data_IF_298055368151
#
_entry.id   IF_298055368151
#
_cell.length_a   1.000
_cell.length_b   1.000
_cell.length_c   1.000
_cell.angle_alpha   90.00
_cell.angle_beta   90.00
_cell.angle_gamma   90.00
#
_symmetry.space_group_name_H-M   'P 1'
#
loop_
_entity.id
_entity.type
_entity.pdbx_description
1 polymer ?
#
# COMPACT_ATOMS: atom_id res chain seq x y z
N UNK A 1 -60.00 -21.90 -35.01
CA UNK A 1 -60.42 -20.86 -34.12
C UNK A 1 -58.78 -20.51 -33.30
N UNK A 2 -58.49 -19.42 -33.96
CA UNK A 2 -57.31 -18.32 -33.55
C UNK A 2 -57.00 -17.82 -32.54
N UNK A 3 -55.93 -18.37 -31.66
CA UNK A 3 -55.07 -17.41 -30.55
C UNK A 3 -53.95 -16.97 -31.14
N UNK A 4 -54.19 -15.24 -31.07
CA UNK A 4 -53.37 -14.27 -31.68
C UNK A 4 -52.20 -13.87 -30.18
N UNK A 5 -51.02 -14.55 -30.55
CA UNK A 5 -49.57 -14.25 -29.52
C UNK A 5 -49.17 -12.80 -30.31
N UNK A 6 -49.62 -11.57 -28.99
CA UNK A 6 -49.25 -10.53 -29.32
C UNK A 6 -47.36 -10.58 -28.61
N UNK A 7 -46.71 -10.40 -29.40
CA UNK A 7 -45.24 -10.00 -28.96
C UNK A 7 -45.05 -8.30 -28.99
N UNK A 8 -44.93 -7.73 -28.10
CA UNK A 8 -44.41 -6.68 -26.91
C UNK A 8 -43.39 -6.74 -27.29
N UNK A 9 -42.32 -6.62 -28.58
CA UNK A 9 -41.12 -5.92 -28.43
C UNK A 9 -40.70 -4.12 -27.57
N UNK A 10 -40.28 -4.55 -26.59
CA UNK A 10 -39.59 -3.09 -25.85
C UNK A 10 -38.48 -2.83 -26.66
N UNK A 11 -38.72 -1.74 -27.14
CA UNK A 11 -37.40 -1.22 -27.89
C UNK A 11 -36.73 -0.52 -26.46
N UNK A 12 -36.21 -0.52 -25.86
CA UNK A 12 -35.29 0.36 -24.95
C UNK A 12 -33.73 1.00 -25.28
N UNK A 13 -34.45 2.23 -25.89
CA UNK A 13 -33.28 3.33 -26.43
C UNK A 13 -32.75 3.18 -25.42
N UNK A 14 -31.08 3.11 -25.11
CA UNK A 14 -30.26 3.44 -24.24
C UNK A 14 -29.44 4.44 -24.64
N UNK A 15 -30.30 5.57 -24.11
CA UNK A 15 -29.52 7.02 -23.98
C UNK A 15 -28.53 6.12 -23.03
N UNK A 16 -27.40 6.14 -23.65
CA UNK A 16 -25.75 6.79 -23.35
C UNK A 16 -25.64 7.99 -22.91
N UNK A 17 -25.34 8.44 -21.78
CA UNK A 17 -24.63 9.60 -21.88
C UNK A 17 -23.30 9.50 -21.87
N UNK A 18 -23.07 10.03 -23.33
CA UNK A 18 -21.90 9.99 -23.25
C UNK A 18 -21.17 11.09 -22.34
N UNK A 19 -20.69 10.69 -21.14
CA UNK A 19 -19.66 11.59 -20.25
C UNK A 19 -18.42 11.58 -20.92
N UNK A 20 -18.50 12.39 -22.09
CA UNK A 20 -17.04 13.21 -22.62
C UNK A 20 -16.42 13.17 -21.02
N UNK A 21 -15.64 12.38 -20.39
CA UNK A 21 -14.60 12.67 -20.02
C UNK A 21 -13.89 13.09 -20.89
N UNK A 22 -13.75 15.09 -20.11
CA UNK A 22 -12.53 15.79 -20.50
C UNK A 22 -11.16 15.42 -20.48
N UNK A 23 -10.91 14.59 -21.71
CA UNK A 23 -9.19 14.49 -21.38
C UNK A 23 -8.68 15.80 -20.76
N UNK A 24 -8.24 16.25 -19.40
CA UNK A 24 -7.64 17.27 -19.44
C UNK A 24 -6.43 17.18 -20.34
N UNK A 25 -6.13 17.97 -21.10
CA UNK A 25 -4.72 17.85 -22.03
C UNK A 25 -3.61 18.60 -21.11
N UNK A 26 -3.23 17.81 -20.64
CA UNK A 26 -1.76 18.98 -19.61
C UNK A 26 -1.08 19.42 -20.25
N UNK A 27 -1.30 18.86 -21.98
CA UNK A 27 -0.31 19.90 -22.74
C UNK A 27 -0.38 21.07 -22.68
N UNK A 28 -1.67 21.82 -22.56
CA UNK A 28 -2.39 23.02 -22.95
C UNK A 28 -1.81 23.99 -22.12
N UNK A 29 -1.66 23.51 -20.60
CA UNK A 29 -0.74 24.57 -19.91
C UNK A 29 0.89 24.36 -19.58
N UNK A 30 1.37 25.53 -19.86
CA UNK A 30 2.90 25.30 -19.53
C UNK A 30 3.44 25.33 -17.69
N UNK A 31 2.32 25.39 -17.05
CA UNK A 31 2.41 25.05 -15.27
C UNK A 31 2.11 23.64 -15.32
N UNK A 32 3.12 22.82 -14.23
CA UNK A 32 2.70 21.21 -13.94
C UNK A 32 2.76 21.88 -12.63
N UNK A 33 1.97 21.72 -11.68
CA UNK A 33 1.32 21.58 -10.22
C UNK A 33 2.03 20.36 -9.54
N UNK A 34 2.38 20.39 -8.54
CA UNK A 34 2.12 19.38 -7.63
C UNK A 34 1.07 18.63 -7.55
N UNK A 35 0.15 19.41 -7.41
CA UNK A 35 -1.46 18.55 -7.56
C UNK A 35 -1.87 17.81 -8.73
N UNK A 36 -1.66 18.57 -9.74
CA UNK A 36 -1.73 17.79 -11.24
C UNK A 36 -0.69 16.64 -11.16
N UNK A 37 0.20 16.70 -10.37
CA UNK A 37 1.50 15.09 -10.27
C UNK A 37 0.28 14.44 -9.02
N UNK A 38 -0.36 14.88 -8.15
CA UNK A 38 -0.64 13.59 -7.52
C UNK A 38 -1.73 13.16 -8.22
N UNK A 39 -2.81 13.94 -8.62
CA UNK A 39 -3.93 13.77 -10.03
C UNK A 39 -3.56 12.34 -10.44
N UNK A 40 -2.35 12.72 -11.05
CA UNK A 40 -2.28 11.35 -12.36
C UNK A 40 -1.12 10.20 -11.25
N UNK A 41 -0.75 10.65 -10.23
CA UNK A 41 -0.06 9.73 -9.83
C UNK A 41 -1.36 8.47 -9.13
N UNK A 42 -2.09 9.47 -8.36
CA UNK A 42 -3.45 8.41 -7.52
C UNK A 42 -4.10 7.25 -8.34
N UNK A 43 -4.28 8.18 -9.70
CA UNK A 43 -5.28 7.11 -10.66
C UNK A 43 -4.49 6.28 -11.30
N UNK A 44 -3.25 6.91 -12.01
CA UNK A 44 -2.78 5.76 -12.62
C UNK A 44 -1.76 5.10 -12.65
N UNK A 45 -1.11 5.36 -11.39
CA UNK A 45 0.55 5.31 -11.39
C UNK A 45 0.14 2.96 -11.10
N UNK A 46 1.06 2.51 -11.93
CA UNK A 46 1.24 0.74 -11.68
C UNK A 46 1.31 0.89 -10.25
N UNK A 47 2.27 1.25 -9.48
CA UNK A 47 2.38 0.59 -7.95
C UNK A 47 1.01 1.38 -7.21
N UNK A 48 0.49 2.30 -7.16
CA UNK A 48 -0.70 2.33 -6.70
C UNK A 48 -1.72 1.76 -7.06
N UNK A 49 -1.77 1.29 -8.10
CA UNK A 49 -2.83 0.38 -8.51
C UNK A 49 -2.82 -1.08 -8.15
N UNK A 50 -1.57 -1.46 -8.10
CA UNK A 50 -1.05 -2.78 -7.40
C UNK A 50 -1.41 -3.07 -6.12
N UNK A 51 -0.99 -1.96 -5.18
CA UNK A 51 -1.01 -1.36 -3.69
C UNK A 51 -2.75 -1.60 -3.36
N UNK A 52 -3.62 -1.15 -4.29
CA UNK A 52 -4.75 -1.34 -4.07
C UNK A 52 -5.15 -2.60 -3.93
N UNK A 53 -4.65 -3.54 -4.59
CA UNK A 53 -4.85 -5.17 -4.91
C UNK A 53 -5.14 -5.65 -3.44
N UNK A 54 -4.31 -4.96 -2.41
CA UNK A 54 -3.52 -5.17 -1.25
C UNK A 54 -5.44 -5.92 -0.17
N UNK A 55 -5.98 -4.84 -0.70
CA UNK A 55 -7.40 -4.50 -0.30
C UNK A 55 -8.60 -5.97 -0.66
N UNK A 56 -8.00 -6.27 -1.99
CA UNK A 56 -9.16 -7.65 -2.08
C UNK A 56 -7.85 -8.65 -1.73
N UNK A 57 -6.87 -8.82 -2.03
CA UNK A 57 -6.29 -10.16 -1.13
C UNK A 57 -6.77 -10.35 0.66
N UNK A 58 -6.72 -9.24 0.95
CA UNK A 58 -7.32 -9.05 2.25
C UNK A 58 -8.70 -9.84 2.07
N UNK A 59 -9.30 -9.62 1.09
CA UNK A 59 -10.89 -9.84 1.41
C UNK A 59 -10.83 -11.79 0.84
N UNK A 60 -9.84 -11.73 -0.11
CA UNK A 60 -9.66 -13.29 -0.50
C UNK A 60 -9.45 -14.03 0.42
N UNK A 61 -8.50 -13.55 1.65
CA UNK A 61 -8.02 -14.14 2.45
C UNK A 61 -9.17 -14.95 3.29
N UNK A 62 -10.05 -13.69 3.79
CA UNK A 62 -11.05 -13.85 4.86
C UNK A 62 -12.45 -14.93 3.89
N UNK A 63 -12.42 -14.97 2.79
CA UNK A 63 -13.37 -15.87 1.49
C UNK A 63 -12.44 -17.13 1.71
N UNK A 64 -11.55 -17.51 1.76
CA UNK A 64 -10.79 -18.57 2.06
C UNK A 64 -10.45 -19.15 3.67
N UNK A 65 -10.23 -17.88 4.45
CA UNK A 65 -11.08 -18.89 5.76
C UNK A 65 -12.50 -19.35 6.04
N UNK A 66 -13.23 -18.59 5.29
CA UNK A 66 -14.69 -18.92 5.46
C UNK A 66 -14.92 -20.93 4.81
N UNK A 67 -14.44 -20.95 3.68
CA UNK A 67 -14.08 -22.50 3.28
C UNK A 67 -13.87 -23.43 4.32
N UNK A 68 -13.23 -23.11 5.52
CA UNK A 68 -13.56 -23.92 6.15
C UNK A 68 -15.15 -24.07 7.02
N UNK A 69 -15.93 -23.64 6.49
CA UNK A 69 -16.91 -23.43 6.73
C UNK A 69 -18.00 -24.34 5.70
N UNK A 70 -17.10 -24.74 4.52
CA UNK A 70 -18.18 -25.08 3.52
C UNK A 70 -18.01 -26.81 3.64
N UNK A 71 -19.61 -26.84 3.56
CA UNK A 71 -20.26 -28.32 3.44
C UNK A 71 -19.16 -29.48 2.51
N UNK A 72 -18.72 -30.27 2.86
CA UNK A 72 -17.89 -31.35 2.68
C UNK A 72 -18.61 -32.88 2.50
N UNK A 73 -18.90 -32.89 0.64
CA UNK A 73 -19.49 -34.41 0.15
C UNK A 73 -18.48 -35.47 -0.01
N UNK A 74 -18.24 -36.11 0.99
CA UNK A 74 -17.41 -37.41 0.70
C UNK A 74 -17.72 -38.80 -0.05
N UNK A 75 -17.98 -39.29 -0.82
CA UNK A 75 -18.49 -40.48 -1.07
C UNK A 75 -17.43 -41.59 -1.68
N UNK A 76 -17.94 -42.84 -1.22
CA UNK A 76 -16.33 -43.84 -1.54
C UNK A 76 -17.30 -45.17 -1.70
N UNK A 77 -17.07 -45.69 -2.91
CA UNK A 77 -17.47 -46.87 -3.32
C UNK A 77 -16.56 -48.08 -3.54
N UNK A 78 -16.63 -49.45 -2.92
CA UNK A 78 -15.97 -50.20 -2.76
C UNK A 78 -16.75 -51.57 -2.75
N UNK A 79 -16.02 -52.47 -4.31
CA UNK A 79 -16.94 -53.31 -4.53
C UNK A 79 -15.33 -54.92 -4.50
N UNK A 80 -15.40 -56.15 -3.65
CA UNK A 80 -15.07 -56.78 -4.23
C UNK A 80 -15.19 -58.22 -4.64
N UNK A 81 -14.78 -58.96 -5.64
CA UNK A 81 -15.30 -60.05 -6.07
C UNK A 81 -14.60 -61.10 -6.50
N UNK A 82 -14.15 -62.54 -5.79
CA UNK A 82 -12.90 -63.01 -5.89
C UNK A 82 -13.46 -64.43 -5.72
N UNK A 83 -13.06 -65.43 -6.39
CA UNK A 83 -13.39 -66.94 -6.05
C UNK A 83 -15.06 -66.94 -6.55
N UNK A 84 -15.24 -66.18 -7.65
CA UNK A 84 -17.25 -66.64 -7.56
C UNK A 84 -18.19 -66.04 -6.58
N UNK A 85 -17.37 -65.59 -5.77
CA UNK A 85 -17.99 -64.94 -4.04
C UNK A 85 -17.86 -63.44 -4.16
N UNK A 86 -19.24 -62.31 -3.84
CA UNK A 86 -19.31 -61.29 -4.34
C UNK A 86 -19.15 -61.08 -2.38
N UNK A 87 -17.63 -60.20 -2.28
CA UNK A 87 -17.18 -60.68 -0.59
C UNK A 87 -17.90 -59.27 -0.31
N UNK A 88 -17.52 -57.93 -0.19
CA UNK A 88 -18.33 -56.76 -0.01
C UNK A 88 -18.69 -55.71 -1.43
N UNK A 89 -19.73 -55.38 -1.18
CA UNK A 89 -20.06 -53.89 -2.13
C UNK A 89 -21.22 -52.63 -1.10
N UNK A 90 -19.45 -52.05 -0.83
CA UNK A 90 -20.03 -51.03 0.07
C UNK A 90 -19.60 -49.44 -0.12
N UNK A 91 -20.84 -48.98 -0.12
CA UNK A 91 -21.31 -47.46 -1.01
C UNK A 91 -21.33 -46.59 0.42
N UNK A 92 -20.23 -45.67 0.71
CA UNK A 92 -20.87 -44.89 2.10
C UNK A 92 -20.52 -43.57 1.31
N UNK A 93 -21.52 -42.86 1.70
CA UNK A 93 -21.65 -41.33 1.18
C UNK A 93 -21.69 -40.63 2.55
N UNK A 94 -21.02 -39.46 3.35
CA UNK A 94 -21.46 -38.30 4.32
C UNK A 94 -21.14 -36.88 3.56
N UNK A 95 -22.41 -36.15 3.63
CA UNK A 95 -22.28 -34.73 3.72
C UNK A 95 -21.92 -34.25 5.00
N UNK A 96 -20.99 -33.66 5.41
CA UNK A 96 -20.99 -33.02 6.13
C UNK A 96 -20.80 -31.46 6.48
N UNK A 97 -21.04 -30.60 7.84
CA UNK A 97 -21.71 -29.58 7.58
C UNK A 97 -21.05 -28.75 8.50
N UNK A 98 -20.05 -28.32 8.83
CA UNK A 98 -19.71 -27.72 10.15
C UNK A 98 -20.70 -26.33 10.38
N UNK A 99 -20.77 -26.77 11.57
CA UNK A 99 -21.85 -25.30 12.10
C UNK A 99 -21.24 -24.17 13.00
N UNK A 100 -21.08 -23.12 12.66
CA UNK A 100 -20.74 -22.14 13.49
C UNK A 100 -20.94 -21.87 14.96
N UNK A 101 -21.85 -22.65 15.48
CA UNK A 101 -22.04 -22.55 16.70
C UNK A 101 -21.65 -23.82 17.44
N UNK A 102 -20.85 -23.09 18.89
CA UNK A 102 -20.55 -24.38 19.34
C UNK A 102 -19.41 -25.43 18.84
N UNK A 103 -18.53 -25.14 17.74
CA UNK A 103 -17.89 -26.19 16.85
C UNK A 103 -19.02 -27.29 16.29
N UNK A 104 -19.69 -27.25 16.54
CA UNK A 104 -20.69 -28.57 16.17
C UNK A 104 -20.71 -29.27 14.82
N UNK A 105 -20.46 -30.30 13.96
CA UNK A 105 -21.01 -30.71 12.65
C UNK A 105 -22.04 -31.54 12.68
N UNK A 106 -22.89 -30.70 11.60
CA UNK A 106 -24.20 -31.79 11.05
C UNK A 106 -23.40 -32.97 10.76
N UNK A 107 -23.96 -34.18 10.16
CA UNK A 107 -23.64 -35.30 9.46
C UNK A 107 -24.59 -35.92 8.89
N UNK A 108 -24.78 -36.04 7.60
CA UNK A 108 -26.01 -36.48 6.44
C UNK A 108 -25.14 -37.60 5.69
N UNK A 109 -25.62 -38.96 6.29
CA UNK A 109 -24.81 -40.45 5.81
C UNK A 109 -25.62 -40.86 5.40
N UNK A 110 -25.22 -41.97 4.01
CA UNK A 110 -26.01 -42.98 3.49
C UNK A 110 -25.10 -44.16 3.37
N UNK A 111 -25.38 -45.17 3.64
CA UNK A 111 -24.56 -46.22 3.77
C UNK A 111 -25.15 -47.33 3.13
N UNK A 112 -24.34 -48.02 2.40
CA UNK A 112 -25.14 -49.28 1.98
C UNK A 112 -23.43 -50.36 1.55
N UNK A 113 -23.77 -51.10 3.00
CA UNK A 113 -22.65 -52.45 2.88
C UNK A 113 -23.19 -53.72 2.70
N UNK A 114 -23.55 -54.26 2.11
CA UNK A 114 -23.94 -55.87 1.63
C UNK A 114 -22.76 -56.44 0.82
N UNK A 115 -23.15 -57.95 1.10
CA UNK A 115 -21.92 -59.38 0.62
C UNK A 115 -21.80 -60.12 1.62
N UNK A 116 -21.91 -61.48 1.20
CA UNK A 116 -21.43 -62.33 2.08
C UNK A 116 -20.12 -62.18 2.66
N UNK A 117 -19.17 -61.73 2.83
CA UNK A 117 -17.93 -61.22 4.03
C UNK A 117 -18.46 -59.66 4.92
N UNK A 118 -19.34 -59.42 4.71
CA UNK A 118 -19.63 -58.04 5.20
C UNK A 118 -20.24 -58.65 6.57
N UNK A 119 -19.24 -57.58 7.77
CA UNK A 119 -19.37 -57.17 9.34
C UNK A 119 -20.72 -57.43 9.32
N UNK A 120 -21.19 -58.46 10.19
CA UNK A 120 -22.58 -58.09 10.60
C UNK A 120 -22.88 -57.00 11.45
N UNK A 121 -22.33 -56.00 11.92
CA UNK A 121 -22.52 -55.08 12.65
C UNK A 121 -22.66 -53.92 12.05
N UNK A 122 -21.98 -53.94 10.29
CA UNK A 122 -22.13 -52.90 9.44
C UNK A 122 -22.88 -52.73 8.50
N UNK A 123 -23.51 -54.31 8.10
CA UNK A 123 -24.18 -54.82 7.23
C UNK A 123 -25.82 -54.20 7.19
N UNK A 124 -26.11 -53.62 5.95
CA UNK A 124 -27.25 -53.03 5.68
C UNK A 124 -28.13 -54.11 4.50
N UNK A 125 -29.74 -53.14 4.63
CA UNK A 125 -30.19 -53.76 3.66
C UNK A 125 -29.62 -53.71 2.29
N UNK A 126 -30.51 -53.47 0.99
CA UNK A 126 -29.84 -53.67 -0.42
C UNK A 126 -30.33 -52.11 -0.59
N UNK A 127 -30.99 -51.36 -0.05
CA UNK A 127 -31.60 -50.57 -0.02
C UNK A 127 -30.76 -49.37 0.53
N UNK A 128 -29.98 -49.93 1.17
CA UNK A 128 -28.91 -48.63 2.49
C UNK A 128 -30.04 -48.46 3.57
N UNK A 129 -28.95 -47.50 4.47
CA UNK A 129 -29.64 -46.52 5.59
C UNK A 129 -29.41 -45.51 5.28
N UNK A 130 -29.91 -44.32 5.43
CA UNK A 130 -29.87 -43.06 5.57
C UNK A 130 -29.44 -42.76 7.33
N UNK A 131 -28.69 -41.69 7.41
CA UNK A 131 -28.46 -41.16 8.78
C UNK A 131 -28.30 -39.73 8.99
N UNK A 132 -28.97 -39.05 10.34
CA UNK A 132 -28.75 -37.93 10.11
C UNK A 132 -28.00 -37.85 11.95
N UNK A 133 -26.87 -37.30 11.90
CA UNK A 133 -26.02 -36.68 13.37
C UNK A 133 -25.39 -35.35 13.60
N UNK A 134 -25.29 -35.39 14.56
CA UNK A 134 -24.70 -33.80 15.44
C UNK A 134 -23.68 -34.41 15.95
N UNK A 135 -22.55 -33.95 16.15
CA UNK A 135 -21.55 -33.99 16.96
C UNK A 135 -21.34 -32.50 17.27
N UNK A 136 -20.76 -32.54 18.71
CA UNK A 136 -20.42 -31.60 19.56
C UNK A 136 -19.26 -31.31 20.12
N UNK A 137 -18.27 -30.95 20.19
CA UNK A 137 -17.09 -31.08 21.55
C UNK A 137 -17.69 -30.24 22.63
N UNK A 138 -17.73 -30.75 23.60
CA UNK A 138 -18.01 -30.50 25.01
C UNK A 138 -16.78 -29.73 25.62
N UNK A 139 -15.59 -29.93 25.05
CA UNK A 139 -14.24 -29.70 25.75
C UNK A 139 -13.68 -29.12 24.76
N UNK A 140 -12.51 -29.58 24.07
CA UNK A 140 -11.15 -28.58 23.28
C UNK A 140 -12.76 -28.37 22.05
N UNK A 141 -12.42 -27.13 21.79
CA UNK A 141 -12.83 -26.38 20.51
C UNK A 141 -14.38 -26.00 20.49
N UNK A 142 -15.27 -26.41 22.19
CA UNK A 142 -16.26 -25.49 21.94
C UNK A 142 -16.17 -24.01 21.62
N UNK A 143 -15.42 -23.67 22.30
CA UNK A 143 -15.88 -21.88 22.37
C UNK A 143 -14.72 -21.41 21.52
N UNK A 144 -13.72 -22.10 21.07
CA UNK A 144 -12.73 -21.52 20.07
C UNK A 144 -11.80 -22.74 19.23
N UNK A 145 -12.77 -22.84 17.87
CA UNK A 145 -12.03 -24.34 17.06
C UNK A 145 -10.72 -23.80 16.56
N UNK A 146 -9.87 -24.16 15.45
CA UNK A 146 -9.13 -24.01 14.25
C UNK A 146 -10.20 -23.07 13.48
N UNK A 147 -11.55 -23.07 12.82
CA UNK A 147 -12.22 -22.62 11.76
C UNK A 147 -12.23 -21.07 11.83
N UNK A 148 -12.96 -21.18 13.26
CA UNK A 148 -12.99 -19.93 13.68
C UNK A 148 -11.89 -18.86 14.61
N UNK A 149 -10.67 -19.54 14.62
CA UNK A 149 -9.51 -18.94 14.86
C UNK A 149 -9.20 -18.58 13.53
N UNK A 150 -8.49 -19.02 12.51
CA UNK A 150 -8.31 -19.30 11.27
C UNK A 150 -9.11 -17.84 10.59
N UNK A 151 -10.35 -17.53 10.62
CA UNK A 151 -11.22 -16.68 10.94
C UNK A 151 -11.13 -15.39 11.03
N UNK A 152 -10.61 -15.44 12.39
CA UNK A 152 -10.78 -14.00 13.50
C UNK A 152 -8.95 -13.40 12.97
N UNK A 153 -8.51 -14.79 12.85
CA UNK A 153 -6.80 -14.13 12.34
C UNK A 153 -6.84 -13.52 10.80
N UNK A 154 -7.92 -14.10 9.99
CA UNK A 154 -7.83 -13.55 8.46
C UNK A 154 -8.62 -11.98 8.50
N UNK A 155 -9.51 -12.16 9.59
CA UNK A 155 -9.78 -10.61 9.33
C UNK A 155 -9.40 -9.34 10.07
N UNK A 156 -8.49 -9.89 11.40
CA UNK A 156 -7.38 -9.21 11.69
C UNK A 156 -6.47 -8.34 10.85
N UNK A 157 -5.97 -9.22 9.24
CA UNK A 157 -5.21 -9.22 8.56
C UNK A 157 -5.55 -8.54 7.60
N UNK A 158 -7.12 -8.00 7.35
CA UNK A 158 -7.80 -6.68 6.83
C UNK A 158 -6.98 -5.79 7.12
N UNK A 159 -6.86 -5.60 8.55
CA UNK A 159 -6.20 -4.07 8.77
C UNK A 159 -4.48 -4.20 8.90
N UNK A 160 -3.65 -5.31 9.06
CA UNK A 160 -2.30 -5.40 8.52
C UNK A 160 -2.06 -4.63 7.43
N UNK A 161 -3.02 -5.48 5.85
CA UNK A 161 -2.71 -5.03 4.31
C UNK A 161 -3.23 -3.28 4.87
N UNK A 162 -4.46 -3.15 5.24
CA UNK A 162 -4.36 -1.60 5.05
C UNK A 162 -3.46 -0.43 5.70
N UNK A 163 -2.71 -0.90 6.84
CA UNK A 163 -1.52 -0.33 7.16
C UNK A 163 -0.46 -0.46 6.15
N UNK A 164 -0.36 -1.79 5.42
CA UNK A 164 0.84 -2.06 3.93
C UNK A 164 0.14 -0.98 3.44
N UNK A 165 -0.56 -1.18 3.06
CA UNK A 165 -1.21 -0.06 1.65
C UNK A 165 -1.48 1.17 1.45
N UNK A 166 -1.66 1.95 3.21
CA UNK A 166 -0.84 3.59 3.57
C UNK A 166 0.28 3.72 3.63
N UNK A 167 1.16 3.01 4.13
CA UNK A 167 2.32 2.92 3.62
C UNK A 167 3.33 3.23 2.24
N UNK A 168 3.11 2.06 1.46
CA UNK A 168 3.14 2.17 0.13
C UNK A 168 3.07 3.50 -0.60
N UNK A 169 1.88 3.89 -0.19
CA UNK A 169 0.87 4.91 -0.71
C UNK A 169 1.67 6.18 -0.58
N UNK A 170 1.70 6.33 0.67
CA UNK A 170 2.83 7.01 1.54
C UNK A 170 4.52 7.47 1.13
N UNK A 171 4.84 6.00 0.70
CA UNK A 171 6.63 6.21 0.02
C UNK A 171 6.74 6.76 -1.35
N UNK A 172 5.64 6.74 -1.92
CA UNK A 172 5.78 6.81 -3.47
C UNK A 172 5.08 7.87 -3.56
N UNK A 173 4.60 8.71 -2.86
CA UNK A 173 3.86 10.18 -2.89
C UNK A 173 5.42 10.31 -2.36
N UNK A 174 5.95 10.12 -1.21
CA UNK A 174 6.84 11.10 -0.86
C UNK A 174 8.04 11.11 -2.19
N UNK A 175 8.67 10.10 -2.74
CA UNK A 175 9.41 10.00 -3.69
C UNK A 175 9.22 10.60 -5.12
N UNK A 176 7.75 10.79 -5.44
CA UNK A 176 6.81 11.69 -6.15
C UNK A 176 7.59 13.10 -5.88
N UNK A 177 7.12 13.51 -4.88
CA UNK A 177 7.43 15.02 -4.06
C UNK A 177 8.67 15.25 -4.37
N UNK A 178 9.81 14.63 -4.06
CA UNK A 178 10.96 15.10 -3.94
C UNK A 178 11.81 14.79 -5.19
N UNK A 179 11.28 14.25 -6.29
CA UNK A 179 11.84 14.11 -7.49
C UNK A 179 10.62 15.37 -8.09
N UNK A 180 9.78 15.75 -8.11
CA UNK A 180 9.37 17.07 -8.73
C UNK A 180 9.97 18.37 -7.67
N UNK A 181 10.53 18.27 -6.74
CA UNK A 181 11.24 19.59 -5.73
C UNK A 181 12.77 19.23 -6.81
N UNK A 182 13.53 18.11 -6.85
CA UNK A 182 14.23 18.64 -7.93
C UNK A 182 13.93 18.80 -9.57
N UNK A 183 13.42 18.54 -9.49
CA UNK A 183 12.82 19.46 -11.05
C UNK A 183 12.87 20.66 -11.04
N UNK A 184 12.15 21.22 -9.84
CA UNK A 184 12.01 22.83 -9.44
C UNK A 184 13.18 23.16 -9.68
N UNK A 185 14.52 22.59 -8.87
CA UNK A 185 15.62 23.39 -8.28
C UNK A 185 16.65 22.89 -9.97
N UNK A 186 16.41 22.58 -10.30
CA UNK A 186 16.87 21.79 -11.94
C UNK A 186 16.81 23.00 -12.79
N UNK A 187 15.43 23.31 -13.25
CA UNK A 187 14.88 24.21 -13.48
C UNK A 187 15.21 25.78 -13.16
N UNK A 188 15.05 26.30 -11.72
CA UNK A 188 15.42 27.45 -11.54
C UNK A 188 17.16 27.45 -11.43
N UNK A 189 18.09 26.72 -11.24
CA UNK A 189 19.57 26.61 -11.91
C UNK A 189 19.37 27.03 -13.50
N UNK A 190 19.09 26.48 -14.38
CA UNK A 190 18.90 26.69 -15.88
C UNK A 190 18.56 28.40 -15.98
N UNK A 191 17.82 28.65 -15.53
CA UNK A 191 17.06 29.87 -15.40
C UNK A 191 18.13 31.41 -14.99
N UNK A 192 18.80 30.76 -13.68
CA UNK A 192 20.01 31.49 -12.85
C UNK A 192 20.59 31.77 -14.08
N UNK A 193 21.03 30.87 -14.79
CA UNK A 193 22.11 30.40 -15.78
C UNK A 193 22.04 31.06 -17.41
N UNK A 194 21.01 31.14 -17.47
CA UNK A 194 20.44 31.31 -18.84
C UNK A 194 20.45 33.05 -18.71
N UNK A 195 20.16 33.83 -17.41
CA UNK A 195 19.97 35.26 -17.16
C UNK A 195 21.81 35.41 -17.31
N UNK A 196 22.26 34.91 -16.26
CA UNK A 196 23.54 34.87 -16.47
C UNK A 196 24.82 35.10 -17.56
N UNK A 197 24.13 34.15 -18.78
CA UNK A 197 24.87 34.33 -20.21
C UNK A 197 23.98 35.27 -20.86
N UNK A 198 22.86 35.66 -20.53
CA UNK A 198 22.62 36.82 -20.99
C UNK A 198 23.14 37.96 -20.97
N UNK A 199 23.34 38.34 -19.48
CA UNK A 199 24.38 39.81 -18.83
C UNK A 199 25.71 39.78 -19.64
N UNK A 200 26.33 38.08 -19.44
CA UNK A 200 27.72 37.92 -20.09
C UNK A 200 27.56 38.70 -21.85
N UNK A 201 26.66 38.07 -22.45
CA UNK A 201 26.99 38.56 -24.06
C UNK A 201 26.50 40.36 -23.96
N UNK A 202 25.71 40.44 -23.04
CA UNK A 202 25.52 42.28 -23.74
C UNK A 202 26.84 42.98 -23.25
N UNK A 203 27.76 42.30 -21.72
CA UNK A 203 28.36 42.80 -21.44
C UNK A 203 29.72 42.82 -22.52
N UNK A 204 29.77 41.80 -22.85
CA UNK A 204 30.94 41.56 -24.02
C UNK A 204 30.83 42.53 -25.08
N UNK A 205 29.69 41.98 -25.95
CA UNK A 205 28.99 43.84 -27.02
C UNK A 205 29.40 44.58 -26.67
N UNK A 206 29.41 45.28 -25.41
CA UNK A 206 29.77 46.25 -25.15
C UNK A 206 30.79 46.58 -25.00
N UNK A 207 31.59 46.13 -24.08
CA UNK A 207 33.06 46.00 -24.37
C UNK A 207 34.07 45.86 -25.46
N UNK A 208 33.59 45.12 -26.29
CA UNK A 208 34.15 44.68 -27.66
C UNK A 208 33.83 45.86 -28.70
N UNK A 209 32.72 46.95 -28.58
CA UNK A 209 32.69 47.83 -28.92
C UNK A 209 33.68 49.42 -28.50
N UNK A 210 34.15 49.34 -27.51
CA UNK A 210 34.52 50.06 -26.73
C UNK A 210 36.32 49.80 -26.82
N UNK A 211 36.67 48.94 -27.23
CA UNK A 211 38.31 48.12 -27.87
C UNK A 211 38.23 49.19 -29.27
N UNK A 212 37.06 48.25 -29.85
CA UNK A 212 37.62 48.93 -31.31
C UNK A 212 37.37 50.51 -31.36
N UNK A 213 36.74 51.37 -30.25
CA UNK A 213 36.71 53.00 -30.76
C UNK A 213 38.40 52.92 -30.23
N UNK A 214 39.00 52.29 -29.29
CA UNK A 214 40.44 52.12 -28.36
C UNK A 214 40.24 52.99 -27.20
N UNK A 215 38.77 52.77 -26.68
CA UNK A 215 38.27 53.28 -25.17
C UNK A 215 38.83 52.58 -23.68
N UNK A 216 38.95 51.08 -24.87
CA UNK A 216 39.72 50.03 -23.65
C UNK A 216 40.40 48.82 -24.10
N UNK A 217 41.21 48.20 -23.38
CA UNK A 217 42.66 47.42 -24.08
C UNK A 217 41.72 46.35 -24.63
N UNK A 218 42.82 45.91 -25.27
CA UNK A 218 42.09 44.22 -26.46
C UNK A 218 42.02 43.21 -25.41
N UNK A 219 43.03 43.40 -23.97
CA UNK A 219 42.90 42.10 -23.15
C UNK A 219 41.25 42.10 -22.46
N UNK A 220 40.36 43.34 -21.96
CA UNK A 220 39.12 43.28 -21.47
C UNK A 220 38.06 42.56 -22.55
N UNK A 221 37.76 42.72 -24.05
CA UNK A 221 37.15 41.88 -25.07
C UNK A 221 37.44 40.78 -24.59
N UNK A 222 38.98 40.03 -24.88
CA UNK A 222 39.28 38.62 -24.59
C UNK A 222 38.48 38.06 -23.30
N UNK A 223 38.90 39.00 -22.15
CA UNK A 223 38.21 38.70 -20.92
C UNK A 223 36.98 38.48 -20.47
N UNK A 224 36.29 39.42 -21.17
CA UNK A 224 34.65 39.41 -21.39
C UNK A 224 34.18 38.03 -22.21
N UNK A 225 35.37 37.74 -23.51
CA UNK A 225 35.18 36.59 -24.43
C UNK A 225 35.05 35.25 -23.21
N UNK A 226 35.76 35.10 -22.37
CA UNK A 226 36.13 33.95 -21.95
C UNK A 226 35.13 33.89 -21.09
N UNK A 227 34.40 34.87 -20.11
CA UNK A 227 33.46 34.62 -19.14
C UNK A 227 32.06 34.21 -20.11
N UNK A 228 31.97 34.44 -20.80
CA UNK A 228 30.78 34.56 -21.92
C UNK A 228 31.27 32.76 -22.49
N UNK A 229 31.54 31.95 -22.79
CA UNK A 229 31.78 30.69 -22.85
C UNK A 229 32.12 30.21 -21.45
N UNK A 230 32.67 30.46 -20.60
CA UNK A 230 32.61 29.49 -19.83
C UNK A 230 31.00 29.35 -19.23
N UNK A 231 30.68 30.76 -18.57
CA UNK A 231 29.05 30.67 -18.68
C UNK A 231 28.11 29.84 -19.51
N UNK A 232 28.24 29.51 -21.02
CA UNK A 232 27.83 28.96 -22.06
C UNK A 232 28.24 27.51 -21.89
N UNK A 233 29.01 26.90 -21.39
CA UNK A 233 29.84 25.72 -20.69
C UNK A 233 28.79 25.44 -19.28
N UNK A 234 28.53 26.34 -18.67
CA UNK A 234 27.70 25.67 -17.76
C UNK A 234 26.24 25.47 -17.37
N UNK A 235 25.89 26.64 -18.76
CA UNK A 235 24.38 26.49 -19.43
C UNK A 235 24.29 24.98 -19.75
N UNK A 236 25.23 24.28 -20.22
CA UNK A 236 24.56 23.09 -21.12
C UNK A 236 24.79 21.97 -20.29
N UNK A 237 25.54 22.15 -18.82
CA UNK A 237 25.95 21.30 -18.15
C UNK A 237 23.93 21.52 -17.54
N UNK A 238 23.53 22.07 -17.16
CA UNK A 238 22.35 22.69 -16.36
C UNK A 238 21.24 22.26 -17.19
N UNK A 239 21.18 22.29 -18.56
CA UNK A 239 20.43 22.26 -19.31
C UNK A 239 19.71 20.66 -19.35
N UNK A 240 21.36 19.57 -19.59
CA UNK A 240 21.34 18.23 -19.14
C UNK A 240 20.65 17.65 -18.15
N UNK A 241 20.82 18.73 -16.57
CA UNK A 241 20.49 18.52 -15.55
C UNK A 241 18.81 18.29 -15.00
N UNK A 242 18.70 19.69 -16.04
CA UNK A 242 17.03 20.07 -16.41
C UNK A 242 16.09 18.43 -16.76
N UNK A 243 16.98 18.67 -17.93
CA UNK A 243 16.24 17.70 -18.64
C UNK A 243 16.95 16.14 -17.87
N UNK A 244 17.38 15.60 -17.56
CA UNK A 244 17.54 14.17 -16.58
C UNK A 244 16.49 14.71 -15.69
N UNK A 245 16.27 15.43 -14.95
CA UNK A 245 15.48 15.54 -13.79
C UNK A 245 13.86 15.69 -14.53
N UNK A 246 13.24 16.07 -15.34
CA UNK A 246 12.39 15.67 -16.25
C UNK A 246 12.14 14.57 -16.34
N UNK A 247 13.05 13.40 -17.08
CA UNK A 247 12.93 12.18 -17.21
C UNK A 247 12.80 11.58 -16.01
N UNK A 248 13.64 11.48 -14.87
CA UNK A 248 12.89 11.16 -13.53
C UNK A 248 11.46 11.44 -13.05
N UNK A 249 11.15 12.60 -13.17
CA UNK A 249 9.90 12.99 -12.57
C UNK A 249 8.69 11.92 -13.58
N UNK A 250 8.94 11.82 -15.14
CA UNK A 250 8.20 11.19 -16.00
C UNK A 250 8.17 9.59 -14.99
N UNK A 251 8.69 9.57 -13.95
CA UNK A 251 8.69 7.90 -14.06
C UNK A 251 7.25 7.62 -13.12
N UNK A 252 7.07 8.64 -12.31
CA UNK A 252 6.10 8.79 -11.63
C UNK A 252 4.16 9.18 -12.49
N UNK A 253 4.87 9.54 -13.41
CA UNK A 253 3.55 9.98 -14.93
C UNK A 253 3.17 8.98 -15.26
N UNK A 254 2.20 8.62 -15.40
CA UNK A 254 1.17 7.67 -16.23
C UNK A 254 -0.41 8.29 -16.62
N UNK A 255 -0.78 7.98 -17.82
CA UNK A 255 -1.80 7.39 -17.97
C UNK A 255 -2.81 6.50 -17.77
N UNK A 256 -4.26 6.78 -18.22
CA UNK A 256 -5.34 5.86 -17.83
C UNK A 256 -4.70 4.18 -18.73
N UNK A 257 -4.31 4.72 -19.54
CA UNK A 257 -3.92 3.11 -20.80
C UNK A 257 -2.82 2.84 -19.51
N UNK A 258 -1.89 3.30 -18.86
CA UNK A 258 -1.08 2.56 -18.01
C UNK A 258 0.33 2.58 -18.78
N UNK A 259 0.24 3.79 -19.82
CA UNK A 259 1.82 3.86 -20.40
C UNK A 259 2.19 5.27 -20.07
N UNK A 260 3.54 5.26 -19.53
CA UNK A 260 4.26 6.37 -18.70
C UNK A 260 4.44 7.42 -19.94
N UNK A 261 4.05 9.42 -19.24
CA UNK A 261 3.82 10.16 -19.92
C UNK A 261 5.05 11.12 -19.94
N UNK A 262 5.65 11.71 -20.56
CA UNK A 262 6.57 12.42 -20.15
C UNK A 262 6.12 13.45 -20.12
N UNK A 263 6.67 14.74 -19.15
CA UNK A 263 6.66 16.35 -19.11
C UNK A 263 6.94 16.52 -20.71
N UNK A 264 5.99 17.41 -21.47
CA UNK A 264 6.28 18.47 -22.36
C UNK A 264 7.52 19.28 -22.24
N UNK A 265 8.63 19.49 -23.24
CA UNK A 265 9.74 20.46 -23.25
C UNK A 265 9.68 21.46 -22.13
N UNK A 266 8.14 22.41 -23.28
CA UNK A 266 8.03 23.68 -22.80
C UNK A 266 7.48 23.69 -21.29
N UNK A 267 7.18 22.47 -20.20
CA UNK A 267 6.41 22.56 -19.05
C UNK A 267 7.71 23.02 -18.21
N UNK A 268 7.18 24.19 -17.05
CA UNK A 268 7.76 24.87 -16.06
C UNK A 268 6.90 24.30 -14.50
N UNK A 269 7.50 24.12 -13.87
CA UNK A 269 7.25 24.53 -12.15
C UNK A 269 6.52 25.06 -11.75
N UNK A 270 5.48 24.76 -11.01
CA UNK A 270 4.52 26.59 -10.47
C UNK A 270 6.02 26.77 -9.50
N UNK A 271 5.36 28.71 -10.27
CA UNK A 271 6.45 29.39 -9.04
C UNK A 271 6.29 29.47 -7.63
N UNK A 272 7.37 28.91 -6.37
CA UNK A 272 6.64 29.56 -5.55
C UNK A 272 6.57 31.15 -4.83
N UNK A 273 5.47 31.38 -4.61
CA UNK A 273 5.05 32.56 -4.08
C UNK A 273 4.85 32.23 -2.60
N UNK A 274 4.48 31.33 -2.08
CA UNK A 274 4.32 31.27 -0.85
C UNK A 274 6.17 31.40 0.11
N UNK A 275 5.90 32.40 0.93
CA UNK A 275 7.08 32.50 2.06
C UNK A 275 7.26 31.01 3.22
N UNK A 276 8.64 30.95 2.87
CA UNK A 276 8.64 29.13 4.02
C UNK A 276 8.62 29.50 5.17
N UNK A 277 7.14 29.16 5.72
CA UNK A 277 6.37 28.73 7.22
C UNK A 277 7.08 27.53 7.54
N UNK A 278 7.85 27.92 8.85
CA UNK A 278 7.88 27.20 9.60
C UNK A 278 6.64 26.50 10.56
N UNK A 279 5.96 25.18 10.02
CA UNK A 279 5.17 24.57 11.07
C UNK A 279 5.46 25.19 12.59
N UNK A 280 4.39 25.53 13.06
CA UNK A 280 4.22 26.03 14.51
C UNK A 280 4.24 24.47 15.45
N UNK A 281 4.98 24.45 16.90
CA UNK A 281 4.92 23.31 17.61
C UNK A 281 3.60 22.52 18.06
N UNK A 282 2.32 23.21 17.80
CA UNK A 282 1.15 22.51 18.11
C UNK A 282 1.12 21.74 16.88
N UNK A 283 1.57 21.93 15.75
CA UNK A 283 1.39 20.90 14.76
C UNK A 283 1.99 20.38 14.81
N UNK A 284 3.79 19.67 15.18
CA UNK A 284 4.10 18.82 15.66
C UNK A 284 3.35 17.99 16.29
N UNK A 285 2.96 18.52 17.80
CA UNK A 285 2.97 17.58 18.57
C UNK A 285 1.26 16.81 18.22
N UNK A 286 0.66 17.37 17.53
CA UNK A 286 -0.82 16.89 16.72
C UNK A 286 -0.15 15.85 15.95
N UNK A 287 0.55 15.85 14.98
CA UNK A 287 1.25 15.02 13.97
C UNK A 287 1.75 13.82 15.00
N UNK A 288 2.49 14.14 15.90
CA UNK A 288 3.34 13.33 16.99
C UNK A 288 1.89 12.38 17.98
N UNK A 289 0.76 12.91 18.32
CA UNK A 289 -0.22 12.40 18.78
C UNK A 289 -1.14 11.20 17.16
N UNK A 290 -1.40 11.93 16.57
CA UNK A 290 -1.32 11.31 15.07
C UNK A 290 -0.61 10.29 15.19
N UNK A 291 0.45 9.74 14.90
CA UNK A 291 1.40 8.92 14.84
C UNK A 291 1.42 7.79 15.46
N UNK A 292 1.17 8.05 16.99
CA UNK A 292 0.83 6.90 18.04
C UNK A 292 -0.03 5.89 17.55
N UNK A 293 -1.49 6.32 16.83
CA UNK A 293 -2.46 5.68 16.74
C UNK A 293 -2.76 5.45 14.98
N UNK A 294 -2.50 6.19 14.04
CA UNK A 294 -2.25 6.14 12.75
C UNK A 294 -1.04 5.54 11.65
N UNK A 295 -0.15 6.39 12.57
CA UNK A 295 0.51 5.29 11.62
C UNK A 295 0.60 3.96 11.06
N UNK A 296 1.29 4.18 9.84
CA UNK A 296 1.09 2.54 9.12
C UNK A 296 1.75 1.66 9.81
N UNK A 297 2.49 1.67 10.55
CA UNK A 297 3.36 0.51 11.41
C UNK A 297 2.85 0.08 12.98
N UNK A 298 2.14 1.44 13.24
CA UNK A 298 1.38 1.09 14.41
C UNK A 298 0.25 0.21 14.33
N UNK A 299 -0.68 0.71 13.00
CA UNK A 299 -1.59 -0.14 12.68
C UNK A 299 -1.28 -1.67 12.15
N UNK A 300 -0.39 -1.89 11.68
CA UNK A 300 0.00 -2.73 11.67
C UNK A 300 0.51 -3.80 12.72
N UNK A 301 1.26 -3.62 13.63
CA UNK A 301 1.53 -3.81 15.19
C UNK A 301 0.09 -3.96 16.34
N UNK A 302 -1.01 -3.11 16.00
CA UNK A 302 -2.25 -3.65 15.95
C UNK A 302 -2.47 -4.55 15.98
N UNK A 303 -3.19 -4.84 14.47
CA UNK A 303 -3.18 -6.07 14.13
C UNK A 303 -2.59 -7.29 14.35
N UNK A 304 -0.67 -6.97 14.07
CA UNK A 304 -0.29 -8.37 14.86
C UNK A 304 -0.76 -9.24 16.22
N UNK A 305 -0.81 -7.71 16.57
CA UNK A 305 -1.27 -8.26 18.56
C UNK A 305 -2.83 -8.77 18.63
N UNK A 306 -3.90 -8.34 17.84
CA UNK A 306 -4.96 -8.80 17.41
C UNK A 306 -5.04 -10.40 17.34
N UNK A 307 -4.07 -10.50 16.11
CA UNK A 307 -3.72 -11.70 15.32
C UNK A 307 -3.37 -13.07 16.83
N UNK A 308 -2.20 -12.43 17.59
CA UNK A 308 -1.80 -12.73 19.11
C UNK A 308 -2.66 -13.60 19.78
N UNK A 309 -3.68 -12.22 19.90
CA UNK A 309 -4.39 -12.87 21.09
C UNK A 309 -5.59 -13.86 20.32
N UNK A 310 -6.16 -13.54 19.35
CA UNK A 310 -6.82 -14.93 19.05
C UNK A 310 -6.17 -16.17 18.91
N UNK A 311 -4.79 -15.93 18.43
CA UNK A 311 -3.79 -17.10 18.62
C UNK A 311 -4.21 -17.92 20.24
N UNK A 312 -3.88 -17.12 21.20
CA UNK A 312 -3.75 -17.24 22.22
C UNK A 312 -4.92 -17.96 23.30
N UNK A 313 -5.99 -17.45 22.66
CA UNK A 313 -6.94 -18.03 23.36
C UNK A 313 -7.29 -19.25 22.36
N UNK A 314 -7.27 -19.54 21.58
CA UNK A 314 -6.64 -20.64 20.73
C UNK A 314 -6.21 -21.96 21.10
N UNK A 315 -4.48 -21.29 21.97
CA UNK A 315 -4.17 -22.32 22.47
C UNK A 315 -4.58 -22.60 24.00
N UNK A 316 -4.98 -21.69 24.57
CA UNK A 316 -5.77 -21.94 25.97
C UNK A 316 -6.43 -23.05 25.54
N UNK A 317 -7.39 -22.70 24.70
CA UNK A 317 -8.60 -24.17 24.45
C UNK A 317 -8.12 -25.39 23.96
N UNK A 318 -6.57 -25.62 22.95
CA UNK A 318 -5.83 -26.25 23.24
C UNK A 318 -5.46 -27.22 24.04
N UNK A 319 -5.66 -26.54 25.38
CA UNK A 319 -5.22 -27.61 26.73
C UNK A 319 -6.30 -28.20 27.06
N UNK A 320 -6.88 -28.01 26.94
CA UNK A 320 -8.54 -28.89 27.37
C UNK A 320 -8.47 -29.79 27.03
N UNK A 321 -8.92 -30.87 27.46
CA UNK A 321 -9.79 -32.28 26.65
C UNK A 321 -10.52 -32.39 25.65
N UNK A 322 -9.95 -33.31 24.80
CA UNK A 322 -11.50 -33.36 23.76
C UNK A 322 -12.35 -34.37 24.45
N UNK A 323 -13.25 -33.77 24.11
CA UNK A 323 -14.57 -34.50 24.61
C UNK A 323 -15.82 -34.32 23.72
N UNK A 324 -15.52 -35.26 23.00
CA UNK A 324 -17.13 -35.04 22.15
C UNK A 324 -17.93 -36.05 22.12
N UNK A 325 -18.98 -35.33 22.00
CA UNK A 325 -20.22 -35.92 21.51
C UNK A 325 -21.24 -36.15 20.94
N UNK A 326 -21.86 -37.35 20.21
CA UNK A 326 -22.23 -37.32 18.95
C UNK A 326 -23.44 -38.29 19.27
N UNK A 327 -24.59 -37.72 18.68
CA UNK A 327 -26.04 -38.35 18.10
C UNK A 327 -26.06 -38.28 16.87
N UNK A 328 -26.62 -39.77 16.57
CA UNK A 328 -27.26 -39.96 14.97
C UNK A 328 -28.74 -40.58 15.01
N UNK A 329 -29.65 -40.15 14.28
CA UNK A 329 -30.52 -40.82 13.70
C UNK A 329 -30.54 -41.65 12.57
N UNK A 330 -30.65 -43.05 12.84
CA UNK A 330 -30.57 -44.14 11.65
C UNK A 330 -32.32 -44.25 11.63
N UNK A 331 -32.40 -44.17 9.50
CA UNK A 331 -33.55 -44.93 9.12
C UNK A 331 -33.65 -46.12 9.59
N UNK A 332 -35.63 -46.08 9.54
CA UNK A 332 -35.75 -47.50 9.38
C UNK A 332 -35.86 -48.84 8.33
N UNK A 333 -35.41 -50.24 8.78
CA UNK A 333 -35.64 -51.04 7.42
C UNK A 333 -36.81 -51.30 7.16
N UNK A 334 -38.21 -50.45 7.58
CA UNK A 334 -39.33 -51.12 7.23
C UNK A 334 -39.91 -49.56 6.83
N UNK A 335 -40.57 -49.31 5.58
CA UNK A 335 -40.88 -48.01 6.03
C UNK A 335 -42.30 -48.18 6.51
N UNK A 336 -42.28 -46.93 7.15
CA UNK A 336 -43.67 -46.64 8.26
C UNK A 336 -44.90 -46.37 7.12
N UNK A 337 -44.26 -45.56 5.84
CA UNK A 337 -45.73 -45.40 5.06
C UNK A 337 -45.19 -45.61 3.29
N UNK A 338 -46.27 -45.63 2.55
CA UNK A 338 -46.27 -46.19 1.41
C UNK A 338 -45.84 -45.06 0.52
N UNK A 339 -45.19 -43.87 1.27
CA UNK A 339 -45.16 -42.46 0.32
C UNK A 339 -43.16 -42.40 0.74
N UNK A 340 -43.01 -42.68 1.72
CA UNK A 340 -41.61 -42.28 2.16
C UNK A 340 -40.91 -43.76 1.90
N UNK A 341 -39.89 -43.71 1.35
CA UNK A 341 -39.00 -44.87 0.71
C UNK A 341 -38.45 -45.55 2.68
N UNK A 342 -38.29 -46.70 2.51
CA UNK A 342 -37.85 -46.80 4.40
C UNK A 342 -36.34 -46.34 4.48
N UNK A 343 -35.04 -46.34 3.01
CA UNK A 343 -34.34 -45.45 3.74
C UNK A 343 -34.16 -44.06 3.98
N UNK A 344 -35.25 -43.78 3.71
CA UNK A 344 -35.76 -42.43 4.70
C UNK A 344 -36.45 -42.03 5.90
N UNK A 345 -37.20 -43.64 6.22
CA UNK A 345 -38.10 -42.84 7.40
C UNK A 345 -37.20 -43.01 8.58
N UNK A 346 -36.85 -42.01 9.87
CA UNK A 346 -36.39 -41.83 10.39
C UNK A 346 -37.40 -42.02 12.11
N UNK A 347 -36.55 -43.02 12.68
CA UNK A 347 -37.40 -43.01 13.77
C UNK A 347 -36.48 -42.95 15.28
N UNK A 348 -36.85 -42.41 16.12
CA UNK A 348 -36.00 -42.42 17.50
C UNK A 348 -35.81 -43.49 18.07
N UNK A 349 -36.66 -44.59 17.71
CA UNK A 349 -36.20 -45.65 18.53
C UNK A 349 -34.79 -45.99 17.61
N UNK A 350 -34.59 -45.89 16.52
CA UNK A 350 -32.91 -45.98 15.81
C UNK A 350 -31.89 -44.97 15.57
N UNK A 351 -31.14 -45.09 16.93
CA UNK A 351 -30.02 -43.80 17.15
C UNK A 351 -28.76 -44.52 17.73
N UNK A 352 -27.88 -43.81 17.81
CA UNK A 352 -26.68 -44.25 17.95
C UNK A 352 -25.94 -42.80 18.32
N UNK A 353 -26.00 -43.05 20.09
CA UNK A 353 -24.76 -42.21 20.65
C UNK A 353 -23.18 -42.58 20.94
N UNK A 354 -22.62 -41.81 20.75
CA UNK A 354 -21.16 -41.77 20.76
C UNK A 354 -20.83 -40.86 21.46
N UNK A 355 -19.85 -41.05 22.44
CA UNK A 355 -18.72 -40.60 22.96
C UNK A 355 -17.59 -40.57 23.16
N UNK A 356 -16.65 -39.42 22.65
CA UNK A 356 -15.12 -39.46 22.60
C UNK A 356 -14.56 -39.00 23.38
N UNK A 357 -13.68 -39.39 24.40
CA UNK A 357 -12.46 -38.67 25.80
C UNK A 357 -11.39 -38.86 24.98
N UNK A 358 -10.59 -38.13 24.19
CA UNK A 358 -8.89 -38.24 24.23
C UNK A 358 -7.97 -37.28 25.30
N UNK A 359 -7.28 -37.23 25.88
CA UNK A 359 -6.57 -36.28 26.69
C UNK A 359 -5.05 -36.85 27.03
N UNK A 360 -4.10 -36.10 26.07
CA UNK A 360 -2.30 -36.09 26.40
C UNK A 360 -2.21 -36.02 27.67
N UNK A 361 -1.25 -36.88 28.56
CA UNK A 361 -0.87 -36.70 30.14
C UNK A 361 -0.25 -35.43 30.14
N UNK A 362 0.84 -35.51 29.57
CA UNK A 362 1.46 -34.40 29.79
C UNK A 362 1.68 -32.85 28.91
N UNK A 363 0.41 -33.05 27.96
CA UNK A 363 0.10 -31.77 27.17
C UNK A 363 1.37 -30.68 26.94
N UNK A 364 2.13 -31.64 26.56
CA UNK A 364 4.27 -30.59 26.84
C UNK A 364 3.40 -29.95 25.02
N UNK A 365 3.17 -30.41 23.76
CA UNK A 365 3.32 -29.17 22.55
C UNK A 365 1.94 -28.55 22.95
N UNK A 366 1.07 -28.70 23.62
CA UNK A 366 0.36 -27.81 23.43
C UNK A 366 0.79 -26.17 24.85
N UNK A 367 1.41 -27.08 25.60
CA UNK A 367 1.96 -25.95 26.41
C UNK A 367 3.40 -25.21 25.89
N UNK A 368 3.83 -26.13 25.57
CA UNK A 368 4.89 -25.42 24.35
C UNK A 368 4.80 -24.36 23.37
N UNK A 369 3.55 -24.53 22.08
CA UNK A 369 2.79 -23.03 21.92
C UNK A 369 2.41 -22.34 22.49
N UNK A 370 1.93 -22.94 23.14
CA UNK A 370 0.79 -21.48 24.33
C UNK A 370 1.70 -20.11 24.56
N UNK A 371 3.30 -20.97 24.87
CA UNK A 371 4.37 -20.38 25.64
C UNK A 371 4.98 -19.47 24.80
N UNK A 372 5.26 -20.15 23.45
CA UNK A 372 5.55 -19.50 22.54
C UNK A 372 4.81 -18.39 22.23
N UNK A 373 3.66 -18.43 21.66
CA UNK A 373 2.89 -17.73 21.37
C UNK A 373 2.56 -16.21 22.60
N UNK A 374 2.77 -16.68 23.90
CA UNK A 374 3.31 -15.73 25.20
C UNK A 374 4.40 -14.95 24.97
N UNK A 375 5.90 -15.34 24.11
CA UNK A 375 6.79 -14.80 23.72
C UNK A 375 6.85 -13.81 23.00
N UNK A 376 5.99 -14.46 21.47
CA UNK A 376 5.72 -13.17 20.72
C UNK A 376 5.07 -12.65 20.80
N UNK A 377 3.83 -12.23 22.08
CA UNK A 377 3.22 -11.12 22.50
C UNK A 377 4.51 -10.34 22.90
N UNK A 378 5.35 -10.53 24.19
CA UNK A 378 6.05 -9.71 24.74
C UNK A 378 7.20 -9.36 23.96
N UNK A 379 7.94 -10.30 22.56
CA UNK A 379 8.58 -9.53 21.75
C UNK A 379 7.46 -8.27 20.76
N UNK A 380 6.49 -8.17 20.62
CA UNK A 380 5.75 -7.32 19.53
C UNK A 380 5.51 -6.49 20.34
N UNK A 381 5.47 -6.33 21.83
CA UNK A 381 5.42 -5.38 23.16
C UNK A 381 6.48 -4.67 22.77
N UNK A 382 7.70 -5.25 22.86
CA UNK A 382 9.13 -4.54 22.47
C UNK A 382 9.40 -3.75 21.48
N UNK A 383 8.77 -4.61 20.23
CA UNK A 383 8.70 -3.47 19.41
C UNK A 383 8.37 -2.80 18.83
N UNK A 384 6.97 -2.67 19.57
CA UNK A 384 5.81 -1.27 19.36
C UNK A 384 6.43 -0.85 20.50
N UNK A 385 7.27 -0.46 21.12
CA UNK A 385 7.43 0.86 22.12
C UNK A 385 9.03 1.13 21.37
N UNK A 386 9.84 0.43 20.64
CA UNK A 386 10.76 0.05 20.48
C UNK A 386 10.13 1.26 18.61
N UNK A 387 9.36 0.88 18.16
CA UNK A 387 9.00 1.43 16.66
C UNK A 387 8.14 2.80 17.06
N UNK A 388 7.47 3.33 18.49
CA UNK A 388 6.80 4.15 18.44
C UNK A 388 8.07 5.10 18.90
N UNK A 389 8.87 5.37 19.21
CA UNK A 389 10.64 6.23 19.85
C UNK A 389 11.28 6.09 18.37
N UNK A 390 11.20 5.62 17.64
CA UNK A 390 11.75 5.90 16.04
C UNK A 390 10.97 7.18 15.66
N UNK A 391 9.62 6.63 15.71
CA UNK A 391 8.65 7.15 14.96
C UNK A 391 8.63 8.81 15.61
N UNK A 392 8.54 8.83 16.96
CA UNK A 392 8.93 10.02 17.57
C UNK A 392 10.48 10.75 16.93
N UNK A 393 11.38 9.61 16.99
CA UNK A 393 13.09 10.37 16.84
C UNK A 393 13.14 11.31 15.55
N UNK A 394 12.33 10.21 14.20
CA UNK A 394 12.23 10.76 12.91
C UNK A 394 11.46 12.31 12.61
N UNK A 395 10.50 12.45 13.30
CA UNK A 395 9.50 13.24 13.50
C UNK A 395 10.60 14.51 13.98
N UNK A 396 10.85 14.25 15.02
CA UNK A 396 11.65 15.79 15.82
C UNK A 396 12.69 15.75 14.98
N UNK A 397 13.52 14.55 14.53
CA UNK A 397 14.88 14.84 13.63
C UNK A 397 14.42 15.97 12.21
N UNK A 398 13.11 15.18 11.84
CA UNK A 398 13.05 16.43 10.83
C UNK A 398 12.23 17.77 10.64
N UNK A 399 11.60 18.40 11.99
CA UNK A 399 11.90 19.23 12.32
C UNK A 399 13.35 20.37 12.67
N UNK A 400 13.69 19.49 13.48
CA UNK A 400 14.94 20.34 13.52
C UNK A 400 15.84 20.42 11.98
N UNK A 401 15.65 19.98 11.06
CA UNK A 401 16.00 19.85 10.18
C UNK A 401 15.30 21.17 9.27
N UNK A 402 13.95 21.17 9.22
CA UNK A 402 13.21 22.26 9.14
C UNK A 402 13.30 23.31 9.66
N UNK A 403 13.66 23.78 10.68
CA UNK A 403 14.14 24.90 11.37
C UNK A 403 15.37 25.24 11.15
N UNK A 404 16.13 24.68 11.09
CA UNK A 404 17.83 24.89 10.45
C UNK A 404 18.01 24.98 9.08
N UNK A 405 16.80 25.07 8.15
CA UNK A 405 16.75 25.71 6.72
C UNK A 405 15.94 26.51 6.82
N UNK A 406 14.78 26.60 7.51
CA UNK A 406 14.36 28.44 7.60
C UNK A 406 15.35 29.33 8.21
N UNK A 407 16.08 29.50 8.60
CA UNK A 407 17.21 30.32 9.83
C UNK A 407 18.26 29.99 8.34
N UNK A 408 18.60 29.29 7.68
CA UNK A 408 19.63 29.28 6.43
C UNK A 408 18.81 30.41 5.14
N UNK A 409 17.39 30.00 5.37
CA UNK A 409 16.78 30.62 3.96
C UNK A 409 17.04 32.13 3.66
N UNK A 410 16.63 32.38 5.19
CA UNK A 410 16.42 34.11 6.41
C UNK A 410 18.09 34.60 5.32
N UNK A 411 18.38 34.31 6.47
CA UNK A 411 20.58 34.52 6.59
C UNK A 411 20.71 34.62 5.00
N UNK A 412 20.81 33.49 3.99
CA UNK A 412 20.83 33.90 2.64
C UNK A 412 20.29 34.57 2.16
N UNK A 413 18.92 35.07 2.25
CA UNK A 413 18.42 35.93 1.45
C UNK A 413 19.14 37.66 1.83
N UNK A 414 19.57 37.64 3.15
CA UNK A 414 19.91 39.11 3.85
C UNK A 414 21.32 39.18 3.41
N UNK A 415 22.22 37.66 3.03
CA UNK A 415 23.67 37.70 2.07
C UNK A 415 23.03 38.04 0.53
N UNK A 416 22.18 37.41 -0.06
CA UNK A 416 21.86 37.92 -1.07
C UNK A 416 21.70 39.47 -1.33
N UNK A 417 20.98 40.14 -0.63
CA UNK A 417 21.07 41.87 -0.58
C UNK A 417 22.33 42.26 -0.72
N UNK A 418 23.20 41.82 0.45
CA UNK A 418 24.19 42.66 0.56
C UNK A 418 25.05 42.43 -0.61
N UNK A 419 25.18 41.23 -1.53
CA UNK A 419 26.13 40.86 -2.47
C UNK A 419 25.67 41.78 -3.62
N UNK A 420 24.39 41.90 -4.25
CA UNK A 420 23.45 43.09 -4.84
C UNK A 420 23.74 44.40 -4.47
N UNK A 421 24.01 45.14 -3.74
CA UNK A 421 24.76 46.09 -2.80
C UNK A 421 26.29 46.43 -3.64
N UNK A 422 26.87 45.46 -3.33
CA UNK A 422 28.24 45.22 -3.68
C UNK A 422 28.53 45.28 -4.81
N UNK A 423 27.86 44.73 -6.03
CA UNK A 423 27.94 44.58 -7.15
C UNK A 423 27.76 45.50 -7.71
N UNK A 424 26.39 46.22 -7.63
CA UNK A 424 26.15 47.50 -7.92
C UNK A 424 27.20 48.71 -7.81
N UNK A 425 28.06 48.91 -6.84
CA UNK A 425 29.03 49.52 -6.24
C UNK A 425 30.36 49.30 -7.16
N UNK A 426 30.42 48.12 -7.21
CA UNK A 426 31.48 47.47 -8.08
C UNK A 426 31.21 48.22 -9.57
N UNK A 427 29.95 48.18 -10.33
CA UNK A 427 29.80 48.18 -11.34
C UNK A 427 29.82 50.10 -11.51
N UNK A 428 29.58 50.35 -10.66
CA UNK A 428 29.73 51.68 -11.04
C UNK A 428 30.88 52.52 -10.62
N UNK A 429 31.87 51.61 -9.60
CA UNK A 429 33.13 51.79 -9.68
C UNK A 429 33.83 51.36 -11.41
N UNK A 430 33.40 50.55 -11.92
CA UNK A 430 33.94 49.87 -12.91
C UNK A 430 33.81 51.13 -14.18
N UNK A 431 32.51 51.83 -14.36
CA UNK A 431 32.11 52.74 -15.13
C UNK A 431 33.08 54.23 -14.57
N UNK A 432 33.29 54.56 -13.78
CA UNK A 432 34.23 55.42 -13.62
C UNK A 432 35.75 55.44 -13.83
N UNK A 433 36.01 53.94 -14.20
CA UNK A 433 37.26 53.83 -14.28
C UNK A 433 38.33 53.24 -13.15
N UNK A 434 37.81 53.27 -11.88
CA UNK A 434 38.23 52.69 -10.42
C UNK A 434 38.41 51.14 -10.39
N UNK A 435 37.61 50.27 -11.06
CA UNK A 435 38.24 49.16 -10.88
C UNK A 435 37.92 48.10 -11.99
N UNK A 436 38.12 47.14 -12.10
CA UNK A 436 38.47 46.04 -13.14
C UNK A 436 37.36 45.10 -13.79
N UNK A 437 37.48 44.62 -14.73
CA UNK A 437 35.87 43.75 -15.38
C UNK A 437 36.40 42.76 -14.64
N UNK A 438 37.26 42.16 -14.13
CA UNK A 438 37.84 40.63 -13.25
C UNK A 438 36.98 40.85 -12.01
N UNK A 439 37.23 42.02 -11.26
CA UNK A 439 36.26 42.21 -10.04
C UNK A 439 34.94 42.22 -10.20
N UNK A 440 34.35 42.73 -11.33
CA UNK A 440 32.82 42.78 -11.85
C UNK A 440 32.18 41.21 -11.50
N UNK A 441 32.76 40.66 -12.88
CA UNK A 441 32.58 39.44 -12.61
C UNK A 441 32.77 38.30 -11.80
N UNK A 442 33.87 38.29 -10.81
CA UNK A 442 34.07 37.63 -9.75
C UNK A 442 32.16 38.16 -8.52
N UNK A 443 32.26 39.35 -8.68
CA UNK A 443 30.80 39.89 -7.93
C UNK A 443 29.68 39.22 -8.19
N UNK A 444 29.62 39.10 -9.55
CA UNK A 444 28.52 38.57 -10.24
C UNK A 444 28.31 36.88 -10.05
N UNK A 445 29.73 36.52 -10.39
CA UNK A 445 29.71 34.92 -10.09
C UNK A 445 29.36 34.59 -8.95
N UNK A 446 29.61 35.25 -7.90
CA UNK A 446 29.29 34.94 -6.51
C UNK A 446 27.55 35.20 -6.42
N UNK A 447 27.20 36.46 -6.84
CA UNK A 447 25.74 36.56 -7.03
C UNK A 447 25.05 35.34 -7.17
N UNK A 448 25.64 35.10 -8.71
CA UNK A 448 24.64 33.77 -8.98
C UNK A 448 24.78 32.70 -8.29
N UNK A 449 25.78 31.96 -7.62
CA UNK A 449 26.30 31.40 -6.98
C UNK A 449 25.17 31.26 -5.68
N UNK A 450 25.07 32.13 -4.82
CA UNK A 450 24.70 32.75 -3.49
C UNK A 450 22.95 32.16 -3.84
N UNK A 451 22.72 33.01 -5.25
CA UNK A 451 20.86 32.52 -5.55
C UNK A 451 20.68 31.19 -5.69
N UNK A 452 21.68 30.59 -6.40
CA UNK A 452 21.66 29.19 -6.67
C UNK A 452 21.35 28.41 -5.56
N UNK A 453 22.61 28.82 -4.33
CA UNK A 453 22.61 28.07 -3.06
C UNK A 453 21.03 28.30 -2.30
N UNK A 454 20.25 29.60 -2.73
CA UNK A 454 19.06 30.24 -2.02
C UNK A 454 18.09 29.07 -2.48
N UNK A 455 17.81 28.95 -3.74
CA UNK A 455 17.00 28.05 -4.38
C UNK A 455 17.13 26.60 -3.94
N UNK A 456 18.50 26.10 -3.71
CA UNK A 456 19.03 24.37 -3.29
C UNK A 456 18.02 24.68 -1.76
N UNK A 457 18.17 25.46 -1.00
CA UNK A 457 18.00 25.52 0.04
C UNK A 457 16.50 25.48 1.05
N UNK A 458 16.24 26.23 -0.11
CA UNK A 458 14.32 26.33 -0.42
C UNK A 458 13.64 24.87 -0.98
N UNK A 459 14.01 24.33 -1.79
CA UNK A 459 13.86 22.81 -2.42
C UNK A 459 14.31 22.02 -1.51
N UNK A 460 14.98 22.05 -0.63
CA UNK A 460 15.85 20.99 0.63
C UNK A 460 14.59 21.34 1.69
N UNK A 461 14.01 22.53 2.06
CA UNK A 461 13.33 22.76 3.13
C UNK A 461 11.62 21.96 2.63
N UNK A 462 11.54 22.33 1.36
CA UNK A 462 10.01 21.61 0.96
C UNK A 462 10.43 19.85 0.77
N UNK A 463 11.21 19.41 0.13
CA UNK A 463 11.64 17.98 0.73
C UNK A 463 11.33 17.57 1.86
N UNK A 464 12.44 18.59 3.41
CA UNK A 464 12.38 17.75 4.84
C UNK A 464 10.31 18.20 5.17
N UNK A 465 9.70 18.61 4.75
CA UNK A 465 8.58 19.32 4.99
C UNK A 465 8.00 18.09 4.65
N UNK A 466 8.10 17.41 3.23
CA UNK A 466 7.02 16.57 2.57
C UNK A 466 7.46 15.10 3.61
N UNK A 467 9.09 14.93 3.79
CA UNK A 467 9.69 13.87 4.74
C UNK A 467 9.51 13.98 6.03
N UNK A 468 8.24 15.28 6.49
CA UNK A 468 8.20 15.31 7.69
C UNK A 468 6.80 14.39 7.86
N UNK A 469 5.94 15.08 6.93
CA UNK A 469 4.33 14.40 7.64
C UNK A 469 4.91 12.48 6.75
N UNK A 470 5.89 12.46 6.04
CA UNK A 470 5.43 11.21 5.65
C UNK A 470 6.52 10.05 6.41
N UNK A 471 7.28 10.94 7.87
CA UNK A 471 7.48 10.40 9.15
C UNK A 471 6.62 10.40 9.50
N UNK A 472 5.21 10.78 9.83
CA UNK A 472 4.60 10.91 10.20
C UNK A 472 3.57 10.04 10.08
N UNK A 473 4.01 9.33 9.40
CA UNK A 473 2.80 8.48 8.59
C UNK A 473 1.44 8.53 7.47
N UNK A 474 1.54 9.98 7.42
CA UNK A 474 0.53 10.91 6.96
C UNK A 474 1.27 11.45 5.62
N UNK A 475 -0.21 12.14 4.82
CA UNK A 475 0.00 12.43 3.25
C UNK A 475 0.06 13.90 3.51
N UNK A 476 1.31 14.68 3.20
CA UNK A 476 1.58 16.37 2.75
C UNK A 476 0.34 16.39 2.25
#
# INVERSE_FOLDING_TARGET
>A
MNKLNFIFILFCIFFSPHLSAQEKEYGARNTFTVDDMEELLMANHPIVKQVNLLSETAKAQVTQALGKFDPTLNSSFKNKHFGKTDYYNQWNSELKIPLWLAGADLKIAYDRNVGDYTNPQSRTNNAGLSAIGLSIPLGQGLIVDSRRNTLQQAKAMISYLEGEKIKQINAIWFQALSDYWNWYFAYQQYQLLLEGVKLADQRFKAISEQTTLGDKPVIDSIEASVVVKERRIELSKYEVELKNAKIVLSNHLWNDQQFPVELPDHAIPHKLEDPVILPDNSVIEALLDSAKIAHPEMIKLASKNQQLLFEERYRKEMLKPKFNVSGTLISSRHGFNDFVPPQYDFNWQNYKVGFEFAFPLFIRAERGKLKEVRIKQDQLRFEQVATERNIYNEVVKKYNDLNAYSKQIELQSINISNQELLLRGELNKFELGESTLFVVNSRENKLIEMRIKQEKLVTDYRKALAELYYKAGTKF
#
